data_IF_790482330827
#
_entry.id   IF_790482330827
#
_cell.length_a   1.000
_cell.length_b   1.000
_cell.length_c   1.000
_cell.angle_alpha   90.00
_cell.angle_beta   90.00
_cell.angle_gamma   90.00
#
_symmetry.space_group_name_H-M   'P 1'
#
loop_
_entity.id
_entity.type
_entity.pdbx_description
1 polymer ?
#
# COMPACT_ATOMS: atom_id res chain seq x y z
N UNK A 1 13.96 -10.19 10.81
CA UNK A 1 14.72 -8.77 9.69
C UNK A 1 13.35 -8.90 8.68
N UNK A 2 11.75 -9.20 8.72
CA UNK A 2 10.69 -8.66 8.06
C UNK A 2 9.58 -7.34 8.52
N UNK A 3 10.05 -7.25 9.79
CA UNK A 3 9.26 -6.09 10.22
C UNK A 3 9.27 -4.72 10.13
N UNK A 4 10.38 -4.56 9.19
CA UNK A 4 11.12 -3.50 8.95
C UNK A 4 10.53 -2.95 7.56
N UNK A 5 10.59 -3.98 6.77
CA UNK A 5 9.34 -3.48 5.75
C UNK A 5 8.08 -3.59 5.66
N UNK A 6 7.28 -3.88 6.69
CA UNK A 6 6.38 -4.02 7.15
C UNK A 6 5.48 -2.58 7.42
N UNK A 7 6.63 -2.13 8.34
CA UNK A 7 6.59 -0.87 9.31
C UNK A 7 6.78 0.39 8.05
N UNK A 8 7.81 0.31 7.03
CA UNK A 8 7.96 1.06 5.57
C UNK A 8 6.66 1.16 4.86
N UNK A 9 6.01 0.19 4.45
CA UNK A 9 5.15 -0.19 3.98
C UNK A 9 3.74 0.62 4.37
N UNK A 10 3.54 0.54 5.68
CA UNK A 10 2.56 1.35 6.50
C UNK A 10 2.95 2.52 6.35
N UNK A 11 3.97 3.19 6.89
CA UNK A 11 4.53 4.43 6.96
C UNK A 11 3.99 5.42 5.48
N UNK A 12 4.45 4.43 4.60
CA UNK A 12 4.59 4.94 3.34
C UNK A 12 2.85 5.05 2.96
N UNK A 13 2.25 4.06 3.22
CA UNK A 13 0.63 4.40 3.17
C UNK A 13 -0.32 5.52 3.88
N UNK A 14 0.03 5.86 5.19
CA UNK A 14 -0.21 6.84 5.93
C UNK A 14 0.25 8.35 4.87
N UNK A 15 1.15 8.18 4.81
CA UNK A 15 1.95 9.65 4.01
C UNK A 15 1.18 9.48 2.78
N UNK A 16 1.10 8.68 2.12
CA UNK A 16 0.18 8.45 0.89
C UNK A 16 -1.19 9.05 0.70
N UNK A 17 -1.75 8.66 2.12
CA UNK A 17 -2.82 9.21 2.76
C UNK A 17 -2.95 10.95 2.87
N UNK A 18 -1.62 11.17 3.60
CA UNK A 18 -1.65 12.50 4.13
C UNK A 18 -1.28 13.38 2.84
N UNK A 19 -0.56 13.06 1.82
CA UNK A 19 -0.44 13.62 0.61
C UNK A 19 -1.58 13.83 -0.32
N UNK A 20 -2.63 12.98 0.04
CA UNK A 20 -3.41 12.66 -1.24
C UNK A 20 -3.05 11.91 -2.48
N UNK A 21 -1.90 11.32 -2.31
CA UNK A 21 -1.27 10.50 -3.47
C UNK A 21 -2.12 9.55 -3.67
N UNK A 22 -3.31 9.05 -4.75
CA UNK A 22 -3.78 7.93 -5.39
C UNK A 22 -3.11 7.17 -5.65
N UNK A 23 -3.34 5.90 -5.11
CA UNK A 23 -2.87 4.27 -5.42
C UNK A 23 -2.09 4.40 -7.43
N UNK A 24 -3.02 4.75 -8.27
CA UNK A 24 -3.22 4.82 -9.93
C UNK A 24 -1.84 6.16 -9.58
N UNK A 25 -1.26 6.97 -9.05
CA UNK A 25 -0.38 8.07 -8.74
C UNK A 25 1.13 7.10 -8.49
N UNK A 26 0.92 6.57 -7.36
CA UNK A 26 1.87 6.07 -7.06
C UNK A 26 2.51 4.41 -7.87
N UNK A 27 1.79 4.18 -8.70
CA UNK A 27 1.91 2.86 -9.42
C UNK A 27 2.28 3.37 -11.01
N UNK A 28 2.29 4.63 -10.77
CA UNK A 28 2.66 5.20 -12.04
C UNK A 28 4.13 5.45 -11.85
N UNK A 29 4.43 6.40 -10.38
CA UNK A 29 5.81 6.47 -10.29
C UNK A 29 6.27 5.67 -9.04
N UNK A 30 6.47 4.93 -8.69
CA UNK A 30 6.40 4.45 -7.20
C UNK A 30 7.81 5.00 -6.07
N UNK A 31 8.91 4.83 -7.10
CA UNK A 31 10.35 4.95 -6.92
C UNK A 31 10.37 6.48 -6.38
N UNK A 32 9.97 7.60 -7.66
CA UNK A 32 9.77 8.84 -7.19
C UNK A 32 9.07 9.25 -6.16
N UNK A 33 7.66 8.21 -5.81
CA UNK A 33 7.11 8.70 -4.85
C UNK A 33 7.13 8.43 -3.38
N UNK A 34 7.95 7.14 -3.68
CA UNK A 34 8.73 6.73 -2.22
C UNK A 34 10.02 7.98 -1.57
N UNK A 35 10.85 7.97 -2.89
CA UNK A 35 11.70 9.53 -2.50
C UNK A 35 11.30 10.25 -2.19
N UNK A 36 10.08 10.99 -2.87
CA UNK A 36 9.12 12.40 -2.32
C UNK A 36 8.68 12.34 -0.67
N UNK A 37 8.66 11.06 -0.56
CA UNK A 37 7.82 10.84 0.75
C UNK A 37 8.15 10.48 2.07
N UNK A 38 9.71 9.72 1.92
CA UNK A 38 10.61 9.36 2.89
C UNK A 38 11.57 9.62 3.29
N UNK A 39 12.29 11.18 2.11
CA UNK A 39 13.13 11.44 1.47
C UNK A 39 14.50 11.10 2.19
N UNK A 40 14.48 9.86 1.57
CA UNK A 40 15.78 8.78 1.39
C UNK A 40 15.82 8.14 0.48
N UNK A 41 16.79 8.06 -0.05
CA UNK A 41 17.77 6.81 -1.12
C UNK A 41 17.21 5.31 -0.79
N UNK A 42 16.04 5.07 -0.72
CA UNK A 42 16.22 3.35 -0.47
C UNK A 42 17.02 2.37 -1.92
N UNK A 43 17.74 1.22 -0.82
CA UNK A 43 18.08 0.34 -2.29
C UNK A 43 16.72 -0.30 -3.01
N UNK A 44 17.06 -0.59 -4.34
CA UNK A 44 15.73 -1.28 -5.03
C UNK A 44 15.48 -2.48 -4.56
N UNK A 45 16.10 -3.03 -3.83
CA UNK A 45 15.18 -4.41 -3.75
C UNK A 45 14.24 -4.14 -2.55
N UNK A 46 14.33 -2.93 -1.74
CA UNK A 46 13.58 -2.51 -0.71
C UNK A 46 12.37 -1.65 -1.16
N UNK A 47 12.35 -0.89 -2.53
CA UNK A 47 11.69 -0.41 -2.99
C UNK A 47 10.56 -1.33 -3.37
N UNK A 48 11.14 -2.46 -3.84
CA UNK A 48 10.19 -3.18 -4.83
C UNK A 48 9.18 -3.78 -3.46
N UNK A 49 9.79 -4.38 -3.17
CA UNK A 49 9.50 -4.80 -1.62
C UNK A 49 8.16 -4.34 -0.93
N UNK A 50 8.23 -2.89 -0.59
CA UNK A 50 7.44 -1.95 -0.91
C UNK A 50 6.30 -1.72 -1.68
N UNK A 51 6.75 -1.58 -2.72
CA UNK A 51 5.46 -1.60 -3.77
C UNK A 51 4.58 -2.55 -3.85
N UNK A 52 5.11 -3.93 -3.79
CA UNK A 52 4.49 -4.74 -4.04
C UNK A 52 3.55 -5.22 -2.23
N UNK A 53 4.01 -4.62 -1.04
CA UNK A 53 3.57 -4.72 0.13
C UNK A 53 2.06 -3.53 -0.08
N UNK A 54 2.58 -2.49 -0.90
CA UNK A 54 1.51 -1.19 -0.85
C UNK A 54 0.50 -1.83 -1.74
N UNK A 55 1.26 -2.42 -2.87
CA UNK A 55 -0.38 -3.04 -4.12
C UNK A 55 -0.89 -4.53 -2.94
N UNK A 56 -0.29 -4.90 -2.46
CA UNK A 56 -1.15 -6.49 -2.06
C UNK A 56 -1.82 -5.75 -0.66
N UNK A 57 -1.16 -5.13 -0.13
CA UNK A 57 -2.27 -4.76 0.87
C UNK A 57 -3.84 -3.84 0.36
N UNK A 58 -3.51 -2.95 -0.37
CA UNK A 58 -4.55 -2.22 -1.27
C UNK A 58 -5.30 -3.16 -1.82
N UNK A 59 -4.90 -4.14 -2.60
CA UNK A 59 -5.51 -5.05 -2.93
C UNK A 59 -6.50 -5.90 -1.94
N UNK A 60 -5.71 -6.61 -0.74
CA UNK A 60 -6.41 -6.85 0.22
C UNK A 60 -7.44 -6.40 1.07
N UNK A 61 -7.48 -4.88 0.98
CA UNK A 61 -8.57 -4.04 1.60
C UNK A 61 -9.42 -4.23 1.10
N UNK A 62 -9.34 -3.67 -0.40
CA UNK A 62 -10.50 -4.05 -1.60
C UNK A 62 -11.46 -5.28 -1.38
N UNK A 63 -10.63 -6.70 -1.94
CA UNK A 63 -11.18 -7.65 -1.45
C UNK A 63 -11.63 -8.07 -0.20
N UNK A 64 -11.61 -7.73 0.84
CA UNK A 64 -11.99 -7.53 2.27
C UNK A 64 -13.09 -6.95 2.39
N UNK A 65 -13.17 -5.26 2.00
CA UNK A 65 -14.56 -4.82 1.47
C UNK A 65 -15.49 -5.35 0.53
N UNK A 66 -15.30 -5.96 -0.66
CA UNK A 66 -15.80 -7.00 -1.44
C UNK A 66 -16.27 -8.08 -0.71
N UNK A 67 -15.58 -8.82 0.24
CA UNK A 67 -16.11 -9.87 0.77
C UNK A 67 -16.95 -9.99 2.01
N UNK A 68 -16.10 -8.69 2.88
CA UNK A 68 -17.27 -8.41 3.72
C UNK A 68 -18.90 -8.00 3.12
N UNK A 69 -18.96 -6.97 1.85
CA UNK A 69 -19.94 -7.07 1.55
C UNK A 69 -20.80 -8.04 0.94
N UNK A 70 -20.21 -8.91 0.28
CA UNK A 70 -20.81 -10.30 -0.16
C UNK A 70 -21.56 -11.40 1.42
N UNK A 71 -20.51 -11.20 2.11
CA UNK A 71 -21.05 -11.87 3.58
C UNK A 71 -21.84 -11.27 4.13
N UNK A 72 -22.03 -9.66 4.33
CA UNK A 72 -22.79 -9.22 4.68
C UNK A 72 -24.36 -9.69 3.89
N UNK A 73 -24.08 -9.74 2.40
CA UNK A 73 -25.45 -9.73 1.50
C UNK A 73 -25.99 -11.41 1.58
N UNK A 74 -25.13 -12.34 1.54
CA UNK A 74 -25.43 -13.51 2.06
C UNK A 74 -25.43 -13.93 3.33
N UNK A 75 -25.25 -13.28 4.62
CA UNK A 75 -25.90 -13.33 5.32
C UNK A 75 -27.36 -13.47 6.57
N UNK A 76 -27.81 -12.64 5.64
CA UNK A 76 -29.13 -12.18 5.64
C UNK A 76 -30.19 -12.72 4.78
N UNK A 77 -29.96 -13.93 5.20
CA UNK A 77 -31.01 -14.99 4.89
C UNK A 77 -32.15 -15.80 6.49
#
# INVERSE_FOLDING_TARGET
MAADVKELIEKVMDKLEEKGITLEKFTADPVKILEDILGVDLPDDKIDAIIDGVKLKLGADKAKGVMDALGGLFGKK
#
